data_IF_217946046960
#
_entry.id   IF_217946046960
#
_cell.length_a   1.000
_cell.length_b   1.000
_cell.length_c   1.000
_cell.angle_alpha   90.00
_cell.angle_beta   90.00
_cell.angle_gamma   90.00
#
_symmetry.space_group_name_H-M   'P 1'
#
loop_
_entity.id
_entity.type
_entity.pdbx_description
1 polymer ?
#
# COMPACT_ATOMS: atom_id res chain seq x y z
N UNK A 1 -12.18 8.31 21.55
CA UNK A 1 -11.73 7.31 22.72
C UNK A 1 -10.76 7.23 23.55
N UNK A 2 -9.11 7.56 22.57
CA UNK A 2 -7.89 7.54 22.82
C UNK A 2 -8.12 8.70 24.22
N UNK A 3 -8.30 10.06 23.36
CA UNK A 3 -8.21 11.29 24.72
C UNK A 3 -8.61 10.79 26.04
N UNK A 4 -9.92 10.63 25.95
CA UNK A 4 -10.72 10.12 27.39
C UNK A 4 -10.16 9.07 28.28
N UNK A 5 -9.51 7.93 27.60
CA UNK A 5 -8.45 6.99 28.01
C UNK A 5 -7.27 7.69 28.06
N UNK A 6 -6.59 9.03 28.34
CA UNK A 6 -5.36 9.82 28.51
C UNK A 6 -4.04 8.94 27.98
N UNK A 7 -4.52 8.07 26.83
CA UNK A 7 -3.24 7.93 25.97
C UNK A 7 -2.10 8.57 25.45
N UNK A 8 -2.89 9.86 25.07
CA UNK A 8 -2.49 11.30 24.74
C UNK A 8 -2.55 12.48 24.63
N UNK A 9 -1.95 13.38 25.26
CA UNK A 9 -2.68 14.81 25.36
C UNK A 9 -2.96 15.00 23.38
N UNK A 10 -2.55 14.91 23.18
CA UNK A 10 -1.88 15.02 21.08
C UNK A 10 -3.29 13.94 20.60
N UNK A 11 -4.23 14.30 20.16
CA UNK A 11 -5.41 13.36 19.68
C UNK A 11 -5.47 12.87 18.50
N UNK A 12 -3.79 12.58 17.60
CA UNK A 12 -3.60 11.85 16.42
C UNK A 12 -2.51 10.77 17.13
N UNK A 13 -1.81 10.83 18.49
CA UNK A 13 -1.02 9.68 18.75
C UNK A 13 -2.04 9.39 19.44
N UNK A 14 -2.96 9.89 20.66
CA UNK A 14 -3.58 9.21 21.56
C UNK A 14 -4.86 7.73 20.48
N UNK A 15 -5.30 8.08 19.00
CA UNK A 15 -5.97 7.65 18.41
C UNK A 15 -5.16 6.35 17.97
N UNK A 16 -3.92 6.59 17.85
CA UNK A 16 -3.28 5.39 16.99
C UNK A 16 -2.78 4.54 18.45
N UNK A 17 -2.64 5.34 19.64
CA UNK A 17 -2.13 4.40 20.55
C UNK A 17 -3.80 2.94 20.88
N UNK A 18 -4.73 4.11 20.63
CA UNK A 18 -6.24 3.22 20.94
C UNK A 18 -6.54 2.06 20.60
N UNK A 19 -6.09 2.70 18.59
CA UNK A 19 -6.21 1.69 17.20
C UNK A 19 -5.39 0.49 18.40
N UNK A 20 -4.11 0.45 18.49
CA UNK A 20 -3.51 -0.68 18.74
C UNK A 20 -3.76 -1.48 19.84
N UNK A 21 -4.31 -0.99 20.76
CA UNK A 21 -4.61 -1.87 21.62
C UNK A 21 -5.94 -2.33 21.28
N UNK A 22 -7.05 -1.97 20.68
CA UNK A 22 -7.88 -2.62 19.90
C UNK A 22 -8.13 -3.77 19.01
N UNK A 23 -6.78 -3.07 18.36
CA UNK A 23 -6.63 -4.37 17.55
C UNK A 23 -5.99 -5.22 18.12
N UNK A 24 -4.83 -4.92 19.85
CA UNK A 24 -4.65 -6.26 20.32
C UNK A 24 -5.07 -7.20 21.22
N UNK A 25 -6.73 -6.32 21.56
CA UNK A 25 -7.82 -6.91 21.78
C UNK A 25 -9.02 -7.72 20.96
N UNK A 26 -8.97 -7.43 19.74
CA UNK A 26 -9.61 -8.17 18.87
C UNK A 26 -8.89 -9.17 18.66
N UNK A 27 -7.19 -9.02 18.02
CA UNK A 27 -6.87 -10.38 17.39
C UNK A 27 -6.55 -11.33 18.80
N UNK A 28 -6.60 -11.21 19.79
CA UNK A 28 -6.89 -12.03 21.31
C UNK A 28 -7.80 -13.11 21.03
N UNK A 29 -9.12 -12.47 20.38
CA UNK A 29 -10.24 -13.06 19.95
C UNK A 29 -10.46 -13.49 19.37
N UNK A 30 -10.06 -13.46 18.19
CA UNK A 30 -9.30 -14.47 17.23
C UNK A 30 -8.66 -15.42 17.30
N UNK A 31 -7.75 -15.47 17.62
CA UNK A 31 -6.65 -16.26 18.31
C UNK A 31 -7.52 -17.75 19.09
N UNK A 32 -8.44 -17.18 19.79
CA UNK A 32 -9.36 -18.76 20.43
C UNK A 32 -10.29 -18.94 19.29
N UNK A 33 -10.44 -18.30 18.57
CA UNK A 33 -11.53 -18.62 17.93
C UNK A 33 -10.83 -19.74 17.02
N UNK A 34 -9.70 -19.66 16.44
CA UNK A 34 -9.00 -20.54 15.56
C UNK A 34 -8.42 -21.00 16.64
N UNK A 35 -8.04 -21.41 17.56
CA UNK A 35 -7.17 -21.88 18.57
C UNK A 35 -7.13 -23.58 18.00
N UNK A 36 -8.31 -24.09 17.43
CA UNK A 36 -7.94 -25.71 16.96
C UNK A 36 -7.46 -25.57 15.48
N UNK A 37 -7.36 -24.59 15.03
CA UNK A 37 -6.68 -24.29 13.13
C UNK A 37 -5.49 -22.89 13.44
N UNK A 38 -4.62 -22.58 14.07
CA UNK A 38 -4.05 -21.97 14.09
C UNK A 38 -3.28 -20.88 13.32
N UNK A 39 -2.79 -21.50 11.86
CA UNK A 39 -2.12 -21.71 10.64
C UNK A 39 -3.51 -21.38 9.79
N UNK A 40 -4.35 -20.86 10.25
CA UNK A 40 -5.61 -20.55 9.34
C UNK A 40 -5.68 -19.13 9.43
N UNK A 41 -5.07 -18.51 10.52
CA UNK A 41 -5.42 -16.94 11.08
C UNK A 41 -3.93 -15.93 11.16
N UNK A 42 -3.64 -15.58 10.26
CA UNK A 42 -2.69 -13.91 10.66
C UNK A 42 -3.49 -12.64 10.87
N UNK A 43 -2.52 -12.21 12.04
CA UNK A 43 -3.01 -11.29 12.71
C UNK A 43 -2.20 -10.03 12.32
N UNK A 44 -3.09 -8.99 11.81
CA UNK A 44 -2.57 -7.90 11.29
C UNK A 44 -2.97 -6.39 11.79
N UNK A 45 -1.69 -5.79 11.72
CA UNK A 45 -1.83 -4.14 12.91
C UNK A 45 -1.83 -3.33 11.39
N UNK A 46 -2.36 -2.13 10.81
CA UNK A 46 -2.12 -1.72 9.65
C UNK A 46 -1.94 -0.25 10.06
N UNK A 47 -0.73 0.66 9.45
CA UNK A 47 -0.40 2.15 9.75
C UNK A 47 0.01 2.65 8.15
N UNK A 48 0.00 3.84 8.10
CA UNK A 48 0.27 4.61 6.67
C UNK A 48 1.48 4.51 6.35
N UNK A 49 1.60 4.31 5.01
CA UNK A 49 2.79 4.18 4.31
C UNK A 49 3.41 5.42 4.52
N UNK A 50 3.03 6.54 3.82
CA UNK A 50 3.83 7.68 3.46
C UNK A 50 3.92 8.16 4.68
N UNK A 51 3.59 7.56 6.34
CA UNK A 51 4.46 8.34 7.48
C UNK A 51 5.08 7.15 8.54
N UNK A 52 5.74 6.74 8.18
CA UNK A 52 6.20 5.61 8.95
C UNK A 52 6.31 5.77 10.36
N UNK A 53 5.99 6.71 11.24
CA UNK A 53 6.04 7.19 12.57
C UNK A 53 4.70 7.06 13.28
N UNK A 54 3.70 6.61 11.99
CA UNK A 54 2.76 5.93 12.66
C UNK A 54 2.73 4.52 13.15
N UNK A 55 3.93 3.77 12.14
CA UNK A 55 4.05 2.17 12.36
C UNK A 55 5.08 2.25 13.76
N UNK A 56 5.86 3.29 14.39
CA UNK A 56 6.55 3.55 15.65
C UNK A 56 5.23 3.95 16.28
N UNK A 57 4.72 4.03 16.64
CA UNK A 57 3.55 4.74 17.74
C UNK A 57 2.81 3.30 18.12
N UNK A 58 1.95 2.86 16.90
CA UNK A 58 1.26 1.52 16.70
C UNK A 58 2.30 0.69 17.66
N UNK A 59 3.16 0.23 16.73
CA UNK A 59 4.26 -1.22 17.51
C UNK A 59 4.86 -1.10 18.74
N UNK A 60 4.77 0.41 19.33
CA UNK A 60 5.50 0.75 20.58
C UNK A 60 4.54 0.63 21.71
N UNK A 61 3.10 0.30 21.24
CA UNK A 61 1.98 1.02 22.08
C UNK A 61 2.21 -0.93 22.71
N UNK A 62 2.16 -0.75 24.11
CA UNK A 62 2.12 -2.14 25.17
C UNK A 62 1.27 -3.42 24.60
N UNK A 63 1.23 -4.33 24.29
CA UNK A 63 1.00 -5.58 23.78
C UNK A 63 0.41 -5.99 22.22
N UNK A 64 0.69 -4.62 21.99
CA UNK A 64 0.20 -4.99 20.51
C UNK A 64 1.09 -5.98 19.44
N UNK A 65 2.54 -5.68 20.11
CA UNK A 65 3.14 -6.66 19.01
C UNK A 65 3.09 -8.34 19.30
N UNK A 66 2.78 -8.69 20.88
CA UNK A 66 2.59 -9.98 21.17
C UNK A 66 1.35 -10.19 20.26
N UNK A 67 0.33 -9.45 19.94
CA UNK A 67 -0.73 -10.13 19.70
C UNK A 67 -1.58 -9.99 17.72
N UNK A 68 -0.15 -9.32 17.31
CA UNK A 68 -0.02 -9.64 15.65
C UNK A 68 1.04 -10.56 14.88
N UNK A 69 1.06 -11.18 14.05
CA UNK A 69 1.91 -11.60 13.09
C UNK A 69 2.28 -10.93 12.17
N UNK A 70 2.35 -9.61 11.47
CA UNK A 70 2.31 -9.22 10.26
C UNK A 70 2.16 -7.37 10.78
N UNK A 71 2.90 -6.61 10.53
CA UNK A 71 2.95 -4.97 9.89
C UNK A 71 2.29 -4.89 9.06
N UNK A 72 1.34 -4.04 8.35
CA UNK A 72 0.57 -3.61 7.20
C UNK A 72 0.89 -2.59 6.37
N UNK A 73 1.16 -2.14 5.33
CA UNK A 73 0.99 -0.35 4.49
C UNK A 73 0.32 -0.82 3.69
N UNK A 74 0.11 0.33 2.76
CA UNK A 74 -0.44 0.45 1.52
C UNK A 74 0.58 1.13 0.58
N UNK A 75 1.78 0.86 0.37
CA UNK A 75 2.38 1.35 -0.20
C UNK A 75 2.56 2.09 -2.00
N UNK A 76 1.32 2.81 -2.39
CA UNK A 76 1.18 3.60 -3.36
C UNK A 76 2.20 4.51 -3.77
N UNK A 77 2.03 4.47 -4.88
CA UNK A 77 3.31 5.85 -6.27
C UNK A 77 2.58 6.67 -6.75
N UNK A 78 2.88 7.50 -6.40
CA UNK A 78 2.09 8.61 -7.40
C UNK A 78 1.12 9.86 -6.68
N UNK A 79 1.10 10.00 -4.83
CA UNK A 79 0.62 10.29 -4.09
C UNK A 79 0.82 11.57 -4.57
N UNK A 80 0.03 12.77 -4.67
CA UNK A 80 0.14 14.15 -5.43
C UNK A 80 0.93 14.57 -6.77
N UNK A 81 0.93 13.68 -7.77
CA UNK A 81 1.80 13.10 -8.98
C UNK A 81 1.67 14.81 -9.76
N UNK A 82 0.91 15.19 -9.89
CA UNK A 82 -0.03 16.29 -10.72
C UNK A 82 0.53 17.89 -10.16
N UNK A 83 0.87 17.81 -8.84
CA UNK A 83 0.59 19.03 -8.18
C UNK A 83 2.47 19.67 -8.76
N UNK A 84 2.47 21.20 -8.51
CA UNK A 84 3.39 21.90 -8.60
C UNK A 84 4.52 21.94 -10.14
N UNK A 85 5.25 21.53 -10.25
CA UNK A 85 6.26 21.78 -11.55
C UNK A 85 5.10 20.84 -12.66
N UNK A 86 4.54 19.41 -12.45
CA UNK A 86 3.31 18.68 -13.04
C UNK A 86 2.31 19.09 -13.55
N UNK A 87 1.50 19.99 -12.72
CA UNK A 87 0.39 20.41 -13.44
C UNK A 87 0.37 20.59 -14.49
N UNK A 88 1.40 21.22 -14.90
CA UNK A 88 0.89 21.65 -16.80
C UNK A 88 2.09 20.80 -17.68
N UNK A 89 2.46 19.88 -16.91
CA UNK A 89 3.41 19.11 -17.79
C UNK A 89 2.59 18.06 -18.75
N UNK A 90 3.07 18.11 -20.16
CA UNK A 90 2.44 17.31 -20.99
C UNK A 90 3.25 16.16 -21.50
N UNK A 91 4.54 16.41 -21.38
CA UNK A 91 5.77 14.71 -21.85
C UNK A 91 5.32 13.53 -21.17
N UNK A 92 4.49 13.25 -22.08
CA UNK A 92 3.96 11.45 -21.25
C UNK A 92 5.51 11.07 -21.02
N UNK A 93 6.38 10.74 -21.65
CA UNK A 93 7.39 10.27 -21.30
C UNK A 93 8.48 10.06 -19.87
N UNK A 94 8.34 11.79 -19.98
CA UNK A 94 8.97 12.01 -18.78
C UNK A 94 7.83 11.96 -17.40
N UNK A 95 6.47 12.27 -17.82
CA UNK A 95 5.58 12.15 -16.43
C UNK A 95 5.96 10.29 -16.21
N UNK A 96 6.24 9.73 -17.13
CA UNK A 96 6.27 7.66 -16.91
C UNK A 96 7.40 7.38 -16.38
N UNK A 97 8.72 8.70 -16.62
CA UNK A 97 10.04 8.20 -16.14
C UNK A 97 9.72 8.57 -14.43
N UNK A 98 9.58 9.88 -14.06
CA UNK A 98 9.18 10.08 -13.00
C UNK A 98 8.18 9.44 -12.24
N UNK A 99 7.08 8.82 -12.24
CA UNK A 99 6.33 8.06 -11.89
C UNK A 99 6.83 6.21 -11.68
N UNK A 100 7.93 6.01 -12.70
CA UNK A 100 8.69 5.13 -12.19
C UNK A 100 9.71 4.93 -11.02
N UNK A 101 10.55 6.69 -11.04
CA UNK A 101 11.18 6.99 -9.86
C UNK A 101 10.43 7.10 -8.67
N UNK A 102 9.42 7.74 -8.93
CA UNK A 102 8.49 7.64 -7.59
C UNK A 102 7.94 6.24 -6.83
N UNK A 103 7.94 5.39 -8.04
CA UNK A 103 7.59 4.17 -6.95
C UNK A 103 8.57 3.45 -6.81
N UNK A 104 9.97 3.28 -7.18
CA UNK A 104 11.36 2.82 -6.71
C UNK A 104 11.67 4.02 -5.15
N UNK A 105 11.40 5.22 -5.14
CA UNK A 105 11.39 5.90 -3.64
C UNK A 105 10.71 5.50 -2.83
N UNK A 106 9.32 5.38 -3.36
CA UNK A 106 8.44 4.68 -2.62
C UNK A 106 8.54 3.25 -1.47
N UNK A 107 9.29 2.34 -2.12
CA UNK A 107 9.41 1.31 -1.29
C UNK A 107 11.02 1.63 -0.70
N UNK A 108 12.40 2.21 -1.48
CA UNK A 108 13.15 2.70 -0.80
C UNK A 108 13.73 3.18 0.37
N UNK A 109 12.76 3.89 0.63
CA UNK A 109 12.67 4.95 1.52
C UNK A 109 11.32 4.70 3.26
N UNK A 110 9.80 5.03 2.70
CA UNK A 110 8.64 4.38 3.37
C UNK A 110 8.81 3.09 3.38
N UNK A 111 8.47 2.31 2.45
CA UNK A 111 8.42 1.10 2.83
C UNK A 111 9.86 0.16 3.48
N UNK A 112 11.10 0.30 3.61
CA UNK A 112 12.54 0.07 4.20
C UNK A 112 12.39 0.67 6.06
N UNK A 113 11.60 1.93 6.09
CA UNK A 113 11.46 2.83 7.22
C UNK A 113 10.06 1.76 8.05
N UNK A 114 9.37 1.45 7.35
CA UNK A 114 7.78 0.59 7.88
C UNK A 114 8.42 -1.04 7.84
N UNK A 115 9.09 -1.05 6.98
CA UNK A 115 9.87 -2.80 7.57
C UNK A 115 10.79 -3.00 8.48
N UNK A 116 11.41 -1.66 8.61
CA UNK A 116 12.48 -1.80 9.76
C UNK A 116 11.59 -1.71 11.54
N UNK A 117 10.69 -1.42 11.20
CA UNK A 117 9.97 -1.86 12.64
C UNK A 117 8.29 -2.93 12.55
N UNK A 118 8.23 -3.63 11.49
CA UNK A 118 8.25 -4.78 12.05
C UNK A 118 9.28 -6.02 12.44
N UNK A 119 10.23 -5.86 11.66
CA UNK A 119 10.95 -6.52 11.65
C UNK A 119 11.92 -6.05 13.31
N UNK A 120 12.02 -4.88 13.66
CA UNK A 120 12.31 -4.62 15.37
C UNK A 120 11.35 -5.74 16.03
N UNK A 121 10.50 -6.02 15.65
CA UNK A 121 9.56 -6.56 16.93
C UNK A 121 9.40 -8.33 16.55
N UNK A 122 10.17 -8.39 15.35
CA UNK A 122 10.36 -9.90 14.52
C UNK A 122 8.33 -9.90 14.13
N UNK A 123 7.74 -9.03 13.10
CA UNK A 123 7.08 -9.71 12.02
C UNK A 123 7.23 -9.15 11.17
N UNK A 124 6.33 -10.16 10.07
CA UNK A 124 6.05 -9.86 9.03
C UNK A 124 5.96 -8.63 8.38
N UNK A 125 6.19 -8.24 7.21
CA UNK A 125 5.91 -6.72 6.72
C UNK A 125 5.28 -6.93 5.55
N UNK A 126 3.72 -6.58 5.15
CA UNK A 126 3.05 -6.86 3.97
C UNK A 126 2.70 -5.55 3.51
N UNK A 127 1.79 -5.74 2.17
CA UNK A 127 0.90 -4.79 1.93
C UNK A 127 -0.34 -5.00 1.77
N UNK A 128 -1.34 -4.52 2.13
CA UNK A 128 -2.82 -4.67 2.54
C UNK A 128 -3.63 -4.14 0.93
N UNK A 129 -2.76 -2.95 0.75
CA UNK A 129 -3.06 -2.68 -0.93
C UNK A 129 -1.67 -2.38 -1.25
N UNK A 130 -1.74 -1.74 -3.00
CA UNK A 130 -1.02 -1.53 -3.69
C UNK A 130 -0.81 -0.65 -4.94
N UNK A 131 -0.49 0.03 -5.94
CA UNK A 131 -0.22 0.28 -6.85
C UNK A 131 0.06 1.95 -7.08
N UNK A 132 -0.36 2.27 -7.99
CA UNK A 132 -0.40 3.73 -8.82
C UNK A 132 -1.76 4.48 -7.95
N UNK A 133 -1.75 5.91 -7.37
CA UNK A 133 -2.07 6.64 -6.97
C UNK A 133 -2.19 8.03 -7.95
N UNK A 134 -2.71 7.82 -9.26
CA UNK A 134 -2.94 8.95 -10.44
C UNK A 134 -4.19 9.93 -10.02
N UNK A 135 -4.64 10.21 -9.48
CA UNK A 135 -5.35 11.65 -9.67
C UNK A 135 -5.11 12.51 -9.85
N UNK A 136 -6.07 13.32 -11.00
CA UNK A 136 -6.48 14.34 -11.54
C UNK A 136 -7.79 15.15 -11.84
N UNK A 137 -8.33 16.40 -10.89
CA UNK A 137 -9.20 17.07 -11.23
C UNK A 137 -9.81 16.80 -12.65
N UNK A 138 -10.13 16.63 -13.61
CA UNK A 138 -10.84 17.09 -15.11
C UNK A 138 -9.75 16.36 -15.69
N UNK A 139 -8.31 15.81 -15.82
CA UNK A 139 -7.70 14.96 -16.31
C UNK A 139 -7.67 13.53 -16.85
N UNK A 140 -8.45 13.56 -17.17
CA UNK A 140 -9.46 11.80 -17.58
C UNK A 140 -8.35 11.03 -18.57
N UNK A 141 -8.47 12.28 -19.67
CA UNK A 141 -7.72 11.86 -20.72
C UNK A 141 -6.06 11.99 -20.63
N UNK A 142 -5.52 12.69 -19.82
CA UNK A 142 -4.38 12.83 -19.50
C UNK A 142 -3.89 11.29 -18.66
N UNK A 143 -4.39 10.66 -17.66
CA UNK A 143 -4.72 9.61 -16.75
C UNK A 143 -4.61 8.74 -16.92
N UNK A 144 -5.70 8.61 -18.18
CA UNK A 144 -5.74 7.21 -19.38
C UNK A 144 -4.88 7.13 -20.19
N UNK A 145 -3.74 8.26 -20.88
CA UNK A 145 -2.74 7.90 -22.05
C UNK A 145 -1.82 7.19 -20.53
N UNK A 146 -1.42 7.61 -19.65
CA UNK A 146 -0.49 6.97 -18.73
C UNK A 146 -0.83 5.35 -17.94
N UNK A 147 -2.27 5.83 -17.67
CA UNK A 147 -2.38 4.60 -17.14
C UNK A 147 -2.71 2.91 -18.15
N UNK A 148 -2.69 3.62 -20.02
CA UNK A 148 -3.02 2.57 -20.61
C UNK A 148 -1.41 2.63 -21.69
N UNK A 149 -0.38 3.04 -20.97
CA UNK A 149 1.08 3.53 -21.65
C UNK A 149 1.56 2.20 -21.56
N UNK A 150 2.04 1.42 -22.41
CA UNK A 150 3.11 0.50 -22.24
C UNK A 150 4.08 0.64 -21.36
N UNK A 151 4.77 1.77 -21.07
CA UNK A 151 5.53 1.88 -19.90
C UNK A 151 5.14 1.78 -18.29
N UNK A 152 3.59 1.56 -18.84
CA UNK A 152 3.02 1.31 -17.35
C UNK A 152 3.08 -0.14 -16.61
N UNK A 153 3.24 -1.34 -17.69
CA UNK A 153 3.70 -2.26 -17.64
C UNK A 153 5.26 -2.66 -17.01
N UNK A 154 5.92 -1.77 -17.24
CA UNK A 154 7.59 -1.52 -16.69
C UNK A 154 7.70 -1.51 -15.07
N UNK A 155 6.78 -0.13 -15.31
CA UNK A 155 7.06 0.13 -13.81
C UNK A 155 5.94 -0.31 -12.87
N UNK A 156 4.93 -1.09 -13.18
CA UNK A 156 4.04 -2.57 -12.46
C UNK A 156 5.62 -3.25 -12.36
N UNK A 157 6.07 -4.09 -12.99
CA UNK A 157 7.16 -5.05 -13.26
C UNK A 157 8.11 -4.93 -12.51
N UNK A 158 8.71 -3.73 -12.08
CA UNK A 158 9.91 -3.36 -11.49
C UNK A 158 9.18 -2.91 -9.77
N UNK A 159 8.23 -2.34 -10.21
CA UNK A 159 7.83 -2.37 -8.38
C UNK A 159 7.19 -3.16 -7.47
N UNK A 160 6.72 -4.52 -8.77
CA UNK A 160 6.36 -6.06 -7.87
C UNK A 160 7.92 -6.52 -7.64
N UNK A 161 8.96 -6.78 -8.76
CA UNK A 161 9.90 -7.24 -8.01
C UNK A 161 10.89 -6.56 -7.20
N UNK A 162 10.82 -5.40 -6.94
CA UNK A 162 11.48 -4.23 -5.57
C UNK A 162 10.71 -4.99 -4.39
N UNK A 163 9.62 -4.75 -4.94
CA UNK A 163 9.02 -5.60 -3.24
C UNK A 163 9.24 -7.03 -2.49
N UNK A 164 9.38 -7.89 -3.76
CA UNK A 164 9.74 -9.70 -3.86
C UNK A 164 11.14 -9.81 -3.19
N UNK A 165 11.95 -8.18 -3.67
CA UNK A 165 13.62 -8.23 -3.58
C UNK A 165 13.82 -7.57 -2.25
N UNK A 166 13.03 -6.66 -1.78
CA UNK A 166 13.38 -6.16 -0.33
C UNK A 166 12.48 -6.58 0.83
N UNK A 167 11.30 -7.10 0.65
CA UNK A 167 10.71 -7.78 1.62
C UNK A 167 10.10 -9.32 1.25
N UNK A 168 9.73 -9.57 0.06
CA UNK A 168 9.09 -11.16 -0.58
C UNK A 168 8.43 -11.52 0.90
N UNK A 169 6.95 -10.63 0.80
CA UNK A 169 5.77 -10.97 1.57
C UNK A 169 4.56 -10.97 1.36
N UNK A 170 3.83 -10.64 1.01
CA UNK A 170 2.79 -10.17 0.48
C UNK A 170 2.36 -8.94 0.35
N UNK A 171 1.82 -8.97 -1.46
CA UNK A 171 1.59 -7.16 -1.66
C UNK A 171 0.07 -7.09 -3.12
N UNK A 172 -0.82 -7.11 -1.83
CA UNK A 172 -2.17 -6.58 -2.62
C UNK A 172 -2.28 -5.43 -3.21
N UNK A 173 -2.53 -5.90 -4.46
CA UNK A 173 -2.67 -5.01 -5.62
C UNK A 173 -4.23 -4.24 -5.78
N UNK A 174 -4.36 -2.97 -5.10
CA UNK A 174 -5.80 -2.73 -4.59
C UNK A 174 -7.03 -2.82 -5.55
N UNK A 175 -7.15 -2.95 -6.74
CA UNK A 175 -7.97 -3.37 -7.93
C UNK A 175 -7.83 -4.04 -8.33
N UNK A 176 -8.74 -5.20 -8.98
CA UNK A 176 -9.01 -6.19 -10.53
C UNK A 176 -9.28 -5.22 -11.40
N UNK A 177 -10.45 -4.71 -11.31
CA UNK A 177 -11.18 -4.18 -12.05
C UNK A 177 -12.01 -3.25 -11.49
N UNK A 178 -11.61 -2.18 -12.14
CA UNK A 178 -12.25 -0.89 -11.85
C UNK A 178 -11.99 0.42 -13.33
N UNK A 179 -12.96 0.79 -13.60
CA UNK A 179 -12.91 2.28 -14.78
C UNK A 179 -11.73 3.27 -14.29
N UNK A 180 -11.43 4.07 -15.18
CA UNK A 180 -11.03 5.43 -14.53
C UNK A 180 -11.84 6.14 -14.48
N UNK A 181 -11.67 7.61 -13.37
CA UNK A 181 -12.69 8.01 -12.81
C UNK A 181 -12.05 9.54 -12.48
N UNK A 182 -12.59 10.18 -12.16
CA UNK A 182 -12.41 11.21 -11.73
C UNK A 182 -11.75 10.95 -10.36
N UNK A 183 -12.09 9.81 -9.60
CA UNK A 183 -11.35 9.67 -8.42
C UNK A 183 -10.13 8.65 -8.35
N UNK A 184 -9.76 8.35 -9.91
CA UNK A 184 -8.44 7.46 -10.25
C UNK A 184 -8.42 6.60 -11.28
N UNK A 185 -7.48 5.98 -11.55
CA UNK A 185 -7.04 4.75 -12.95
C UNK A 185 -6.79 3.71 -11.77
N UNK A 186 -7.25 3.38 -10.92
CA UNK A 186 -7.17 1.75 -9.66
C UNK A 186 -6.93 0.46 -10.11
N UNK A 187 -8.08 0.32 -11.01
CA UNK A 187 -8.10 -0.87 -11.57
C UNK A 187 -6.93 -1.69 -12.88
N UNK A 188 -6.37 -3.00 -12.47
CA UNK A 188 -5.29 -3.59 -13.68
C UNK A 188 -5.96 -3.74 -14.50
N UNK A 189 -7.27 -3.90 -14.71
CA UNK A 189 -7.91 -3.35 -15.67
C UNK A 189 -9.27 -2.67 -15.62
N UNK A 190 -10.02 -2.02 -16.92
CA UNK A 190 -10.78 -0.95 -16.43
C UNK A 190 -12.25 -1.61 -16.42
N UNK A 191 -12.45 -2.43 -17.51
CA UNK A 191 -13.76 -3.52 -17.27
C UNK A 191 -13.67 -4.77 -17.56
N UNK A 192 -14.71 -5.62 -17.17
CA UNK A 192 -14.68 -7.20 -17.78
C UNK A 192 -14.25 -7.46 -18.78
N UNK A 193 -13.71 -8.22 -19.25
CA UNK A 193 -12.98 -8.97 -20.87
C UNK A 193 -11.94 -7.95 -21.40
N UNK A 194 -11.67 -6.94 -20.77
CA UNK A 194 -10.76 -6.17 -21.61
C UNK A 194 -9.39 -6.97 -21.86
N UNK A 195 -9.41 -6.67 -23.42
CA UNK A 195 -7.83 -7.84 -23.78
C UNK A 195 -6.75 -7.62 -22.67
N UNK A 196 -6.18 -8.20 -22.74
CA UNK A 196 -4.46 -8.59 -22.20
C UNK A 196 -3.90 -7.58 -22.35
N UNK A 197 -3.27 -7.56 -23.87
CA UNK A 197 -2.42 -7.02 -24.63
C UNK A 197 -3.06 -5.31 -24.17
N UNK A 198 -4.44 -5.05 -23.36
CA UNK A 198 -4.36 -3.07 -23.38
C UNK A 198 -4.62 -3.24 -21.72
N UNK A 199 -3.72 -3.90 -21.03
CA UNK A 199 -3.92 -4.48 -19.69
C UNK A 199 -2.86 -4.58 -19.06
N UNK A 200 -2.03 -3.36 -19.20
CA UNK A 200 -0.34 -3.26 -18.89
C UNK A 200 -0.18 -3.69 -17.16
N UNK A 201 -0.85 -3.05 -16.47
CA UNK A 201 -0.87 -3.24 -15.08
C UNK A 201 -0.95 -4.44 -14.72
N UNK A 202 -2.14 -5.24 -15.37
CA UNK A 202 -2.55 -6.97 -14.81
C UNK A 202 -1.42 -7.57 -16.13
N UNK A 203 -1.21 -7.36 -16.57
CA UNK A 203 -0.16 -8.46 -17.24
C UNK A 203 1.42 -8.14 -16.22
N UNK A 204 1.64 -7.59 -15.92
CA UNK A 204 2.66 -7.25 -14.92
C UNK A 204 2.12 -7.88 -13.74
N UNK A 205 1.55 -8.00 -13.29
CA UNK A 205 0.63 -8.66 -12.29
C UNK A 205 0.54 -10.19 -12.50
N UNK A 206 0.03 -10.59 -13.16
CA UNK A 206 0.31 -11.86 -13.67
C UNK A 206 1.66 -12.74 -14.29
N UNK A 207 2.59 -11.86 -14.63
CA UNK A 207 3.78 -12.45 -15.23
C UNK A 207 4.42 -12.61 -13.89
N UNK A 208 4.60 -11.88 -12.21
CA UNK A 208 5.11 -11.97 -11.03
C UNK A 208 3.97 -12.65 -10.53
N UNK A 209 2.89 -12.74 -10.49
CA UNK A 209 2.23 -13.39 -9.45
C UNK A 209 2.56 -14.52 -9.02
N UNK A 210 2.35 -14.96 -7.91
CA UNK A 210 3.11 -16.53 -7.35
C UNK A 210 1.93 -17.34 -7.97
N UNK A 211 2.06 -18.34 -8.62
CA UNK A 211 1.72 -19.56 -9.13
C UNK A 211 0.97 -20.53 -8.23
#
# INVERSE_FOLDING_TARGET
EGLARKLSDNGFIANLRRYAQRTGEVMRIWAKVFADRPGQLVRVAATQHGNPWTAEIVMTTPGLADNIDALATAPYFGHSFFEGVRTNQTDTALLLSDLASEAKKTLANEGEANAAWAKKYGKRYIAYEAGQHLLETGGLTRIGGLNRSNLMYDIYTNYITDWKTRFNDTLTLYSSTSPISSFGAWGLREYSGQPLSETPKRRAAIALGRK
#
